data_IF_482532017942
#
_entry.id   IF_482532017942
#
_cell.length_a   1.000
_cell.length_b   1.000
_cell.length_c   1.000
_cell.angle_alpha   90.00
_cell.angle_beta   90.00
_cell.angle_gamma   90.00
#
_symmetry.space_group_name_H-M   'P 1'
#
loop_
_entity.id
_entity.type
_entity.pdbx_description
1 polymer ?
#
# COMPACT_ATOMS: atom_id res chain seq x y z
N UNK A 1 -22.94 -2.74 -17.21
CA UNK A 1 -21.67 -2.36 -16.84
C UNK A 1 -21.09 -1.89 -18.58
N UNK A 2 -20.44 -0.81 -18.25
CA UNK A 2 -19.88 -0.01 -19.57
C UNK A 2 -18.32 -0.89 -19.70
N UNK A 3 -17.95 -0.54 -20.68
CA UNK A 3 -16.50 -1.06 -21.40
C UNK A 3 -15.69 -0.42 -20.44
N UNK A 4 -15.65 0.79 -20.17
CA UNK A 4 -14.87 1.70 -19.16
C UNK A 4 -14.84 1.38 -17.23
N UNK A 5 -16.51 1.04 -16.69
CA UNK A 5 -16.11 0.52 -15.89
C UNK A 5 -14.75 -0.57 -15.27
N UNK A 6 -15.30 -1.60 -16.73
CA UNK A 6 -14.72 -2.77 -16.05
C UNK A 6 -13.00 -2.88 -16.49
N UNK A 7 -12.74 -1.90 -17.23
CA UNK A 7 -11.42 -1.21 -17.16
C UNK A 7 -11.12 -0.16 -16.29
N UNK A 8 -11.97 0.08 -15.85
CA UNK A 8 -11.24 1.04 -14.40
C UNK A 8 -11.65 0.05 -12.86
N UNK A 9 -12.63 -1.26 -12.79
CA UNK A 9 -12.34 -2.14 -11.66
C UNK A 9 -11.18 -3.43 -11.69
N UNK A 10 -10.92 -3.68 -13.34
CA UNK A 10 -9.79 -4.25 -13.21
C UNK A 10 -8.48 -3.59 -12.77
N UNK A 11 -8.37 -2.34 -13.14
CA UNK A 11 -6.93 -1.22 -13.19
C UNK A 11 -7.24 -0.87 -11.12
N UNK A 12 -8.06 -0.89 -10.89
CA UNK A 12 -7.95 -0.84 -9.07
C UNK A 12 -8.13 -1.76 -8.61
N UNK A 13 -8.19 -3.41 -8.88
CA UNK A 13 -8.06 -4.39 -8.65
C UNK A 13 -6.64 -4.88 -8.73
N UNK A 14 -5.95 -4.51 -9.81
CA UNK A 14 -4.33 -5.13 -10.28
C UNK A 14 -3.79 -3.95 -9.38
N UNK A 15 -4.02 -2.47 -8.96
CA UNK A 15 -3.52 -1.76 -8.60
C UNK A 15 -3.37 -2.04 -7.07
N UNK A 16 -4.52 -2.57 -6.43
CA UNK A 16 -4.57 -2.92 -4.93
C UNK A 16 -3.52 -4.22 -5.08
N UNK A 17 -3.84 -5.20 -5.92
CA UNK A 17 -2.95 -6.66 -5.94
C UNK A 17 -1.24 -6.16 -5.75
N UNK A 18 -1.27 -5.47 -6.50
CA UNK A 18 0.76 -4.94 -6.75
C UNK A 18 0.98 -4.06 -5.62
N UNK A 19 -0.05 -3.59 -4.35
CA UNK A 19 0.37 -2.85 -3.75
C UNK A 19 0.70 -3.50 -2.35
N UNK A 20 -0.36 -4.34 -2.23
CA UNK A 20 -0.35 -5.32 -1.18
C UNK A 20 0.67 -6.43 -1.49
N UNK A 21 1.04 -7.25 -2.42
CA UNK A 21 2.33 -8.16 -3.11
C UNK A 21 3.60 -7.35 -2.44
N UNK A 22 3.76 -6.40 -2.81
CA UNK A 22 4.83 -5.71 -3.17
C UNK A 22 5.19 -5.24 -1.25
N UNK A 23 3.98 -4.52 -0.73
CA UNK A 23 4.23 -4.71 0.85
C UNK A 23 4.81 -5.99 1.86
N UNK A 24 3.73 -6.82 1.45
CA UNK A 24 3.97 -8.20 2.04
C UNK A 24 5.54 -8.76 1.57
N UNK A 25 5.84 -8.61 0.54
CA UNK A 25 7.20 -9.07 -0.52
C UNK A 25 8.33 -8.19 0.21
N UNK A 26 8.08 -7.13 0.69
CA UNK A 26 8.95 -6.02 1.49
C UNK A 26 9.39 -6.64 3.26
N UNK A 27 7.92 -7.11 3.78
CA UNK A 27 7.84 -7.44 4.74
C UNK A 27 8.91 -8.89 5.39
N UNK A 28 8.28 -9.76 4.49
CA UNK A 28 8.98 -10.98 4.92
C UNK A 28 9.70 -11.70 3.63
N UNK A 29 10.03 -10.99 2.99
CA UNK A 29 11.08 -11.04 2.05
C UNK A 29 12.40 -10.53 2.39
N UNK A 30 12.62 -9.05 1.46
CA UNK A 30 13.34 -8.35 1.66
C UNK A 30 14.12 -7.55 2.90
N UNK A 31 13.37 -7.41 3.72
CA UNK A 31 13.55 -6.97 5.08
C UNK A 31 14.49 -7.83 5.82
N UNK A 32 13.63 -8.72 6.03
CA UNK A 32 14.41 -9.99 6.61
C UNK A 32 15.67 -10.48 6.13
N UNK A 33 15.71 -10.68 4.47
CA UNK A 33 17.19 -11.17 3.91
C UNK A 33 18.29 -9.71 4.36
N UNK A 34 17.81 -8.40 4.06
CA UNK A 34 18.52 -7.63 4.56
C UNK A 34 18.99 -7.60 6.02
N UNK A 35 18.47 -7.83 6.82
CA UNK A 35 18.94 -7.96 8.22
C UNK A 35 19.99 -9.10 8.73
N UNK A 36 19.41 -10.31 7.59
CA UNK A 36 20.63 -11.61 8.25
C UNK A 36 21.96 -11.11 7.30
N UNK A 37 21.94 -9.75 6.81
CA UNK A 37 22.86 -9.32 5.75
C UNK A 37 23.31 -10.13 4.77
N UNK A 38 22.45 -10.63 3.99
CA UNK A 38 22.27 -11.23 2.64
C UNK A 38 21.99 -10.22 1.09
N UNK A 39 21.63 -9.49 1.54
CA UNK A 39 21.84 -7.77 0.28
C UNK A 39 22.35 -7.23 0.95
N UNK A 40 23.27 -6.43 -0.20
CA UNK A 40 23.92 -5.10 0.34
C UNK A 40 22.73 -4.02 0.17
N UNK A 41 24.02 -2.64 0.37
CA UNK A 41 23.61 -1.52 0.61
C UNK A 41 22.54 -1.16 -1.07
N UNK A 42 23.51 -1.15 -1.74
CA UNK A 42 22.99 -0.37 -2.85
C UNK A 42 21.69 -1.57 -3.32
N UNK A 43 21.47 -2.71 -2.73
CA UNK A 43 20.03 -3.19 -3.24
C UNK A 43 19.49 -3.22 -2.53
N UNK A 44 19.59 -2.71 -1.54
CA UNK A 44 18.21 -2.45 -0.48
C UNK A 44 18.16 -1.28 -0.77
N UNK A 45 19.15 0.18 -1.37
CA UNK A 45 18.60 1.36 -1.98
C UNK A 45 17.41 1.31 -3.30
N UNK A 46 18.27 0.34 -4.10
CA UNK A 46 17.68 0.57 -5.51
C UNK A 46 15.95 -0.53 -5.09
N UNK A 47 16.24 -1.67 -4.43
CA UNK A 47 14.99 -2.06 -4.37
C UNK A 47 13.70 -1.41 -3.54
N UNK A 48 14.10 -0.52 -2.43
CA UNK A 48 13.76 0.46 -2.09
C UNK A 48 12.84 1.62 -2.65
N UNK A 49 13.76 2.90 -3.43
CA UNK A 49 13.74 3.39 -4.53
C UNK A 49 12.38 2.90 -5.55
N UNK A 50 12.83 1.40 -5.80
CA UNK A 50 11.28 0.82 -6.55
C UNK A 50 10.33 0.64 -5.87
N UNK A 51 10.47 0.29 -4.57
CA UNK A 51 9.04 -0.12 -3.88
C UNK A 51 8.17 1.52 -3.60
N UNK A 52 8.92 2.67 -3.53
CA UNK A 52 8.43 3.63 -3.37
C UNK A 52 8.01 4.23 -4.51
N UNK A 53 8.36 3.76 -5.62
CA UNK A 53 7.70 4.47 -6.97
C UNK A 53 6.37 3.12 -7.17
N UNK A 54 6.35 2.05 -6.72
CA UNK A 54 5.59 0.93 -7.23
C UNK A 54 4.09 1.69 -5.89
N UNK A 55 4.11 1.91 -5.19
CA UNK A 55 3.67 2.08 -4.22
C UNK A 55 3.07 3.84 -4.12
N UNK A 56 3.87 4.73 -5.02
CA UNK A 56 3.48 5.86 -5.36
C UNK A 56 2.26 5.63 -6.38
N UNK A 57 2.99 4.91 -7.42
CA UNK A 57 1.70 4.94 -8.69
C UNK A 57 0.46 4.09 -8.23
N UNK A 58 0.69 2.62 -7.86
CA UNK A 58 -0.43 2.08 -7.42
C UNK A 58 -1.32 2.90 -6.13
N UNK A 59 -0.98 3.50 -5.17
CA UNK A 59 -1.69 4.22 -4.23
C UNK A 59 -2.51 5.45 -5.17
N UNK A 60 -1.94 5.95 -6.21
CA UNK A 60 -2.56 6.97 -6.90
C UNK A 60 -3.75 6.18 -7.73
N UNK A 61 -3.45 5.32 -8.58
CA UNK A 61 -4.31 4.17 -9.35
C UNK A 61 -5.81 3.88 -8.25
N UNK A 62 -5.43 3.61 -7.09
CA UNK A 62 -6.23 3.28 -5.90
C UNK A 62 -7.45 4.42 -5.95
N UNK A 63 -6.84 5.60 -4.97
CA UNK A 63 -7.64 6.01 -5.25
C UNK A 63 -7.77 7.19 -5.86
N UNK A 64 -7.83 7.14 -7.29
CA UNK A 64 -8.36 7.75 -8.36
C UNK A 64 -9.73 6.99 -9.22
N UNK A 65 -9.35 5.78 -8.86
CA UNK A 65 -10.77 4.42 -9.28
C UNK A 65 -11.47 4.51 -8.16
N UNK A 66 -10.79 4.70 -7.01
CA UNK A 66 -11.48 4.43 -5.89
C UNK A 66 -13.23 5.93 -5.51
N UNK A 67 -12.79 6.80 -5.70
CA UNK A 67 -12.99 7.74 -6.00
C UNK A 67 -14.09 8.36 -6.89
N UNK A 68 -13.83 7.91 -7.96
CA UNK A 68 -14.42 7.23 -9.05
C UNK A 68 -15.61 6.09 -8.73
N UNK A 69 -15.75 5.11 -8.14
CA UNK A 69 -16.31 4.32 -8.23
C UNK A 69 -17.78 5.00 -7.39
N UNK A 70 -17.15 5.57 -6.30
CA UNK A 70 -17.66 6.14 -5.18
C UNK A 70 -18.40 7.43 -5.55
N UNK A 71 -18.22 8.13 -6.50
CA UNK A 71 -18.89 9.33 -7.01
C UNK A 71 -20.01 8.75 -7.87
N UNK A 72 -20.36 7.28 -8.66
CA UNK A 72 -21.32 6.98 -9.10
C UNK A 72 -22.20 6.16 -8.33
N UNK A 73 -22.04 5.88 -6.90
CA UNK A 73 -22.55 4.67 -6.44
C UNK A 73 -23.39 5.86 -5.47
N UNK A 74 -22.88 6.51 -4.89
CA UNK A 74 -23.28 7.54 -4.03
C UNK A 74 -23.34 9.03 -3.96
N UNK A 75 -24.43 9.60 -3.35
CA UNK A 75 -24.22 10.61 -2.78
C UNK A 75 -23.66 10.87 -1.66
N UNK A 76 -23.10 12.39 -1.28
CA UNK A 76 -22.57 12.28 -0.27
C UNK A 76 -23.80 12.28 1.11
N UNK A 77 -24.32 12.37 1.09
CA UNK A 77 -25.75 11.94 1.88
C UNK A 77 -25.76 10.68 2.18
N UNK A 78 -25.68 9.56 1.39
CA UNK A 78 -26.11 8.37 1.52
C UNK A 78 -24.65 7.62 2.04
N UNK A 79 -23.41 8.90 1.58
CA UNK A 79 -22.24 7.96 2.17
C UNK A 79 -21.85 7.90 3.44
N UNK A 80 -22.64 9.19 3.78
CA UNK A 80 -22.79 9.85 5.80
C UNK A 80 -23.45 8.88 6.55
N UNK A 81 -24.89 8.25 5.98
CA UNK A 81 -25.96 8.04 6.57
C UNK A 81 -26.26 6.23 6.10
N UNK A 82 -25.74 5.67 5.43
CA UNK A 82 -26.22 3.99 5.06
C UNK A 82 -24.60 3.62 5.49
N UNK A 83 -24.95 2.19 5.75
CA UNK A 83 -24.45 1.04 6.34
C UNK A 83 -23.37 0.51 5.31
N UNK A 84 -23.47 0.86 4.03
CA UNK A 84 -22.53 0.39 3.07
C UNK A 84 -21.79 2.37 2.56
N UNK A 85 -22.28 2.94 2.34
CA UNK A 85 -21.28 4.09 2.91
C UNK A 85 -20.46 4.40 3.83
N UNK A 86 -20.77 3.74 4.77
CA UNK A 86 -19.75 3.77 6.35
C UNK A 86 -18.53 2.55 5.89
N UNK A 87 -19.20 1.73 5.03
CA UNK A 87 -17.55 0.40 4.65
C UNK A 87 -17.33 1.48 3.58
N UNK A 88 -17.27 2.13 2.34
CA UNK A 88 -16.45 2.93 1.82
C UNK A 88 -15.55 3.84 2.34
N UNK A 89 -16.39 4.62 3.29
CA UNK A 89 -15.47 5.86 4.30
C UNK A 89 -14.09 4.77 5.13
N UNK A 90 -14.54 3.89 6.05
CA UNK A 90 -13.95 2.19 6.51
C UNK A 90 -12.56 2.01 5.11
N UNK A 91 -12.86 1.62 4.22
CA UNK A 91 -11.74 1.20 3.29
C UNK A 91 -10.99 2.67 2.81
N UNK A 92 -11.46 3.64 2.43
CA UNK A 92 -10.56 4.76 2.43
C UNK A 92 -9.56 4.99 3.17
N UNK A 93 -10.25 5.10 4.66
CA UNK A 93 -9.58 5.18 5.45
C UNK A 93 -8.16 4.26 5.86
N UNK A 94 -8.48 3.20 5.58
CA UNK A 94 -7.39 2.03 5.53
C UNK A 94 -6.28 1.97 4.61
N UNK A 95 -7.42 2.45 3.02
CA UNK A 95 -5.99 3.11 2.17
C UNK A 95 -4.96 4.15 2.55
N UNK A 96 -5.73 4.92 3.61
CA UNK A 96 -4.87 6.33 3.72
C UNK A 96 -3.74 5.98 4.68
N UNK A 97 -4.34 4.83 5.81
CA UNK A 97 -3.25 3.93 6.90
C UNK A 97 -2.17 3.85 6.87
N UNK A 98 -2.59 3.21 5.18
CA UNK A 98 -1.36 2.19 4.86
C UNK A 98 -0.53 2.85 4.04
N UNK A 99 -0.87 3.96 3.06
CA UNK A 99 0.00 4.95 2.59
C UNK A 99 0.53 5.24 3.82
N UNK A 100 0.05 6.19 5.03
CA UNK A 100 1.08 6.86 6.04
C UNK A 100 1.88 5.49 6.90
N UNK A 101 1.87 4.67 6.69
CA UNK A 101 2.64 3.32 7.28
C UNK A 101 3.53 3.59 6.12
N UNK A 102 3.40 3.06 4.45
CA UNK A 102 4.58 2.89 3.93
C UNK A 102 5.16 4.05 4.01
N UNK A 103 5.30 5.70 3.92
CA UNK A 103 5.52 6.45 3.75
C UNK A 103 6.53 6.37 4.60
N UNK A 104 6.10 6.01 6.04
CA UNK A 104 7.09 6.26 7.50
C UNK A 104 7.96 5.20 7.46
N UNK A 105 7.96 4.13 6.51
CA UNK A 105 8.40 3.11 6.36
C UNK A 105 9.77 3.10 5.31
N UNK A 106 9.24 3.40 4.52
CA UNK A 106 10.20 4.33 3.00
C UNK A 106 11.63 4.97 3.72
N UNK A 107 10.68 6.28 4.34
CA UNK A 107 11.92 7.40 4.87
C UNK A 107 12.34 6.87 5.79
N UNK A 108 12.57 5.94 6.51
CA UNK A 108 13.48 5.55 7.66
C UNK A 108 13.85 4.27 6.55
N UNK A 109 13.90 3.63 6.04
CA UNK A 109 14.26 2.82 5.21
C UNK A 109 15.70 3.61 4.07
N UNK A 110 15.01 4.51 3.76
CA UNK A 110 15.76 5.44 2.67
C UNK A 110 17.13 6.38 3.71
N UNK A 111 16.92 6.85 4.30
CA UNK A 111 17.15 7.54 5.89
C UNK A 111 18.22 7.30 6.54
N UNK A 112 18.17 5.17 6.40
CA UNK A 112 19.51 4.44 7.09
C UNK A 112 20.36 3.96 6.05
N UNK A 113 19.86 3.50 4.94
CA UNK A 113 20.37 3.24 3.54
C UNK A 113 21.53 4.42 3.42
N UNK A 114 21.18 5.55 3.47
CA UNK A 114 22.37 6.70 3.40
C UNK A 114 23.01 6.55 4.07
N UNK A 115 23.39 5.90 5.27
CA UNK A 115 24.45 6.05 6.19
C UNK A 115 25.48 4.78 5.95
N UNK A 116 25.09 3.85 4.81
CA UNK A 116 25.65 3.14 4.13
C UNK A 116 25.50 1.27 5.53
N UNK A 117 24.21 1.37 6.18
CA UNK A 117 23.68 0.25 7.09
C UNK A 117 22.47 -0.48 6.70
N UNK A 118 22.46 -1.69 5.79
CA UNK A 118 21.37 -2.20 5.29
C UNK A 118 20.79 -2.86 6.49
N UNK A 119 21.72 -3.38 7.59
CA UNK A 119 20.81 -4.22 8.52
C UNK A 119 20.17 -3.23 9.23
N UNK A 120 20.55 -1.88 9.71
CA UNK A 120 19.92 -1.31 10.84
C UNK A 120 18.64 -0.87 9.72
N UNK A 121 19.08 -0.71 8.60
CA UNK A 121 17.55 0.08 7.82
C UNK A 121 16.61 -0.62 7.70
N UNK A 122 16.81 -2.24 8.03
CA UNK A 122 16.03 -2.92 7.53
C UNK A 122 15.20 -3.27 9.27
N UNK A 123 15.93 -3.39 10.17
CA UNK A 123 15.61 -3.14 11.43
C UNK A 123 15.04 -1.79 12.14
N UNK A 124 14.96 -1.05 11.72
CA UNK A 124 14.42 0.38 12.00
C UNK A 124 13.01 0.51 11.43
N UNK A 125 13.22 -0.24 9.87
CA UNK A 125 12.09 0.13 8.94
C UNK A 125 11.17 -1.25 9.15
N UNK A 126 10.87 -1.99 9.87
CA UNK A 126 10.26 -3.50 9.59
C UNK A 126 9.16 -3.66 10.46
N UNK A 127 8.96 -2.98 11.31
CA UNK A 127 8.00 -2.78 12.58
C UNK A 127 6.82 -2.27 11.20
N UNK A 128 7.09 -0.75 10.63
CA UNK A 128 6.24 -0.47 9.80
C UNK A 128 5.23 -1.43 8.47
N UNK A 129 6.33 -2.07 8.27
CA UNK A 129 6.24 -2.84 6.98
C UNK A 129 5.59 -3.75 7.39
N UNK A 130 5.64 -4.34 8.15
CA UNK A 130 4.67 -5.34 9.58
C UNK A 130 3.45 -5.14 9.70
N UNK A 131 3.16 -3.64 9.89
CA UNK A 131 1.78 -3.20 10.45
C UNK A 131 1.43 -2.95 9.02
N UNK A 132 1.85 -2.19 7.84
CA UNK A 132 1.04 -1.97 6.52
C UNK A 132 0.61 -3.47 5.96
N UNK A 133 1.82 -4.42 6.18
CA UNK A 133 1.00 -5.77 5.80
C UNK A 133 -0.20 -6.11 6.37
N UNK A 134 -0.25 -6.35 7.99
CA UNK A 134 -1.97 -6.35 8.44
C UNK A 134 -2.58 -5.55 8.18
N UNK A 135 -2.33 -4.33 7.75
CA UNK A 135 -3.61 -3.23 6.95
C UNK A 135 -4.02 -3.84 6.29
N UNK A 136 -2.61 -4.02 4.78
CA UNK A 136 -3.22 -4.01 3.83
C UNK A 136 -3.70 -5.61 2.93
N UNK A 137 -3.62 -6.45 3.78
CA UNK A 137 -3.82 -7.69 3.90
C UNK A 137 -5.29 -7.74 4.74
N UNK A 138 -5.85 -7.15 5.66
CA UNK A 138 -6.96 -7.10 5.96
C UNK A 138 -8.03 -6.05 5.72
N UNK A 139 -7.54 -4.91 4.64
CA UNK A 139 -8.15 -4.29 3.96
C UNK A 139 -8.62 -4.81 2.53
N UNK A 140 -7.69 -5.54 2.24
CA UNK A 140 -8.10 -6.55 1.07
C UNK A 140 -9.51 -7.65 1.08
N UNK A 141 -8.74 -8.34 2.19
CA UNK A 141 -9.55 -9.43 2.59
C UNK A 141 -11.20 -8.79 3.32
N UNK A 142 -11.73 -7.50 3.47
CA UNK A 142 -12.20 -7.01 3.82
C UNK A 142 -13.08 -5.96 2.61
N UNK A 143 -12.46 -5.39 2.15
CA UNK A 143 -12.76 -4.28 1.46
C UNK A 143 -12.51 -4.73 -0.14
N UNK A 144 -12.28 -6.01 -0.58
CA UNK A 144 -11.62 -6.12 -2.17
C UNK A 144 -12.64 -6.35 -2.91
N UNK A 145 -14.21 -6.52 -2.51
CA UNK A 145 -14.99 -6.62 -3.81
C UNK A 145 -15.91 -5.26 -3.39
N UNK A 146 -15.43 -4.17 -2.41
CA UNK A 146 -16.53 -2.99 -2.70
C UNK A 146 -15.81 -1.86 -3.39
#
# INVERSE_FOLDING_TARGET
>A
MTFLETLAIAGHLLAVVILVGATVTMALVVLPAARRGRLSVDAVRAIGKRFALVTAVSGVAILLTGVYFTSLEYTLTALATTPSGWLTLASILVWVLLAVLLTAGTNRLAKTVAVGDARRAAERSQPWYNAATVVSVVGLLVFGTL
#
